data_IF_591963943825
#
_entry.id   IF_591963943825
#
_cell.length_a   1.000
_cell.length_b   1.000
_cell.length_c   1.000
_cell.angle_alpha   90.00
_cell.angle_beta   90.00
_cell.angle_gamma   90.00
#
_symmetry.space_group_name_H-M   'P 1'
#
loop_
_entity.id
_entity.type
_entity.pdbx_description
1 polymer ?
#
# COMPACT_ATOMS: atom_id res chain seq x y z
N UNK A 1 14.99 22.53 -0.41
CA UNK A 1 14.12 21.89 -1.59
C UNK A 1 13.26 22.71 -2.06
N UNK A 2 12.97 22.88 -3.64
CA UNK A 2 12.80 24.12 -4.21
C UNK A 2 11.23 24.25 -4.11
N UNK A 3 11.03 25.29 -3.62
CA UNK A 3 9.29 25.84 -4.16
C UNK A 3 9.22 25.86 -5.51
N UNK A 4 10.10 26.05 -6.47
CA UNK A 4 9.26 25.88 -7.75
C UNK A 4 8.84 24.97 -8.71
N UNK A 5 9.45 23.54 -7.56
CA UNK A 5 9.21 21.97 -8.11
C UNK A 5 7.15 22.23 -7.61
N UNK A 6 7.07 22.53 -6.83
CA UNK A 6 5.87 22.63 -6.08
C UNK A 6 4.87 23.47 -7.28
N UNK A 7 5.40 24.70 -7.17
CA UNK A 7 4.87 25.17 -8.14
C UNK A 7 4.44 25.40 -9.55
N UNK A 8 5.45 24.26 -10.11
CA UNK A 8 5.38 23.85 -11.65
C UNK A 8 4.34 22.53 -11.24
N UNK A 9 4.15 21.87 -10.45
CA UNK A 9 2.93 20.78 -10.32
C UNK A 9 1.69 21.27 -10.02
N UNK A 10 1.83 22.19 -8.86
CA UNK A 10 0.24 23.20 -9.10
C UNK A 10 0.07 23.84 -10.66
N UNK A 11 0.51 24.00 -11.05
CA UNK A 11 0.64 24.83 -12.52
C UNK A 11 -0.02 23.96 -13.53
N UNK A 12 0.01 23.04 -13.61
CA UNK A 12 -0.05 22.43 -14.93
C UNK A 12 -1.83 21.06 -14.66
N UNK A 13 -2.67 21.54 -13.57
CA UNK A 13 -3.75 21.14 -12.82
C UNK A 13 -4.75 22.15 -13.31
N UNK A 14 -4.55 23.25 -13.49
CA UNK A 14 -5.62 24.28 -14.25
C UNK A 14 -5.95 24.17 -15.73
N UNK A 15 -5.37 23.54 -16.58
CA UNK A 15 -5.82 23.60 -17.52
C UNK A 15 -6.11 22.34 -18.62
N UNK A 16 -7.93 22.16 -18.23
CA UNK A 16 -8.76 21.33 -18.82
C UNK A 16 -10.05 21.01 -19.09
N UNK A 17 -10.57 22.74 -18.74
CA UNK A 17 -11.94 22.64 -18.95
C UNK A 17 -12.71 22.21 -20.70
N UNK A 18 -12.69 20.96 -20.84
CA UNK A 18 -13.41 20.68 -21.71
C UNK A 18 -13.24 19.37 -22.19
N UNK A 19 -13.93 18.35 -21.75
CA UNK A 19 -14.22 16.55 -22.34
C UNK A 19 -14.88 16.20 -20.69
N UNK A 20 -16.07 16.22 -20.56
CA UNK A 20 -16.79 15.19 -19.79
C UNK A 20 -16.64 13.67 -19.65
N UNK A 21 -16.35 13.30 -20.88
CA UNK A 21 -16.43 12.25 -20.97
C UNK A 21 -14.93 11.52 -20.64
N UNK A 22 -14.86 10.67 -19.32
CA UNK A 22 -13.92 9.34 -18.72
C UNK A 22 -12.58 9.62 -18.73
N UNK A 23 -12.15 10.56 -19.50
CA UNK A 23 -10.64 10.53 -20.21
C UNK A 23 -9.88 11.91 -19.04
N UNK A 24 -8.52 11.51 -18.46
CA UNK A 24 -8.44 12.65 -17.51
C UNK A 24 -7.28 12.25 -16.45
N UNK A 25 -6.91 13.42 -15.88
CA UNK A 25 -5.73 13.05 -14.54
C UNK A 25 -6.77 12.82 -13.18
N UNK A 26 -6.65 11.95 -12.50
CA UNK A 26 -7.14 12.23 -11.47
C UNK A 26 -6.22 12.01 -9.89
N UNK A 27 -6.74 11.91 -8.62
CA UNK A 27 -6.07 11.69 -7.93
C UNK A 27 -7.01 10.29 -7.21
N UNK A 28 -6.51 10.08 -6.20
CA UNK A 28 -6.74 8.98 -5.55
C UNK A 28 -6.05 8.57 -3.92
N UNK A 29 -7.00 8.27 -3.18
CA UNK A 29 -7.02 7.94 -1.78
C UNK A 29 -7.86 6.70 -1.05
N UNK A 30 -6.94 6.11 -0.56
CA UNK A 30 -7.73 4.45 -0.31
C UNK A 30 -7.01 4.13 1.20
N UNK A 31 -8.41 3.65 1.95
CA UNK A 31 -7.77 3.52 3.59
C UNK A 31 -8.42 1.47 3.30
N UNK A 32 -7.56 0.81 4.28
CA UNK A 32 -8.32 -0.57 4.01
C UNK A 32 -7.34 -1.29 5.20
N UNK A 33 -7.87 -2.63 4.86
CA UNK A 33 -7.04 -3.72 6.14
C UNK A 33 -6.40 -4.85 4.93
N UNK A 34 -4.84 -4.55 5.21
CA UNK A 34 -4.36 -5.63 5.28
C UNK A 34 -4.17 -7.04 5.79
N UNK A 35 -4.43 -8.34 5.67
CA UNK A 35 -4.01 -9.33 6.12
C UNK A 35 -2.89 -10.07 5.27
N UNK A 36 -1.67 -10.08 6.58
CA UNK A 36 -0.17 -10.47 5.56
C UNK A 36 -0.79 -12.08 6.04
N UNK A 37 -0.07 -13.29 5.67
CA UNK A 37 0.36 -14.57 5.31
C UNK A 37 1.18 -14.89 5.01
N UNK A 38 2.12 -15.62 6.14
CA UNK A 38 3.80 -15.92 6.23
C UNK A 38 3.63 -17.31 5.58
N UNK A 39 3.77 -17.90 4.77
CA UNK A 39 4.10 -19.08 4.19
C UNK A 39 5.35 -19.64 4.15
N UNK A 40 5.94 -20.68 5.43
CA UNK A 40 7.65 -21.12 5.00
C UNK A 40 7.34 -22.36 4.95
N UNK A 41 8.85 -22.27 3.75
CA UNK A 41 9.30 -23.26 2.86
C UNK A 41 10.59 -23.71 3.80
N UNK A 42 10.38 -25.08 4.54
CA UNK A 42 11.44 -25.59 5.55
C UNK A 42 10.65 -25.34 6.83
N UNK A 43 11.75 -26.51 8.19
CA UNK A 43 11.27 -27.07 9.13
C UNK A 43 12.19 -25.90 10.01
N UNK A 44 11.91 -25.10 9.83
CA UNK A 44 12.16 -24.04 10.93
C UNK A 44 11.14 -23.48 12.25
N UNK A 45 12.05 -23.82 13.59
CA UNK A 45 11.17 -24.12 14.49
C UNK A 45 10.89 -22.51 14.84
N UNK A 46 10.63 -21.45 14.50
CA UNK A 46 10.08 -20.09 14.64
C UNK A 46 8.58 -20.39 14.50
N UNK A 47 7.77 -20.09 16.02
CA UNK A 47 6.48 -19.85 15.91
C UNK A 47 5.86 -18.29 15.39
N UNK A 48 5.23 -18.81 14.12
CA UNK A 48 4.86 -17.09 13.86
C UNK A 48 2.84 -17.55 14.47
N UNK A 49 2.33 -18.08 15.23
CA UNK A 49 1.66 -18.30 16.54
C UNK A 49 1.44 -16.72 16.78
N UNK A 50 0.32 -15.86 16.38
CA UNK A 50 0.61 -14.19 17.35
C UNK A 50 0.49 -13.03 16.78
N UNK A 51 1.41 -13.28 15.50
CA UNK A 51 1.48 -11.63 14.42
C UNK A 51 0.14 -11.48 14.20
N UNK A 52 -0.11 -10.26 14.85
CA UNK A 52 -1.59 -9.54 14.45
C UNK A 52 -1.60 -9.95 12.70
N UNK A 53 -2.60 -10.40 12.21
CA UNK A 53 -3.11 -10.67 11.32
C UNK A 53 -3.45 -9.21 10.35
N UNK A 54 -4.33 -8.35 11.02
CA UNK A 54 -4.75 -7.02 10.43
C UNK A 54 -4.16 -5.98 10.39
N UNK A 55 -3.72 -5.57 9.73
CA UNK A 55 -3.23 -3.72 9.65
C UNK A 55 -3.83 -2.97 8.42
N UNK A 56 -3.77 -1.65 9.51
CA UNK A 56 -4.87 -0.50 8.77
C UNK A 56 -3.83 -0.18 7.59
N UNK A 57 -4.37 -0.15 6.35
CA UNK A 57 -3.49 0.41 5.26
C UNK A 57 -4.33 1.79 5.04
N UNK A 58 -2.95 2.59 4.54
CA UNK A 58 -3.52 4.05 3.54
C UNK A 58 -2.76 4.10 2.60
N UNK A 59 -3.69 4.79 1.49
CA UNK A 59 -2.44 5.37 0.25
C UNK A 59 -2.90 6.06 -0.50
N UNK A 60 -2.26 6.56 -1.48
CA UNK A 60 -2.19 8.06 -2.27
C UNK A 60 -1.84 7.35 -3.28
N UNK A 61 -2.60 8.16 -4.88
CA UNK A 61 -2.30 7.51 -6.42
C UNK A 61 -2.65 8.49 -7.18
N UNK A 62 -1.45 9.38 -8.03
CA UNK A 62 -1.90 9.71 -9.16
C UNK A 62 -2.57 8.86 -10.15
N UNK A 63 -3.06 9.11 -11.13
CA UNK A 63 -3.47 8.14 -12.43
C UNK A 63 -4.11 9.17 -13.61
N UNK A 64 -3.60 8.33 -14.42
CA UNK A 64 -4.71 8.89 -15.71
C UNK A 64 -5.74 8.01 -16.13
N UNK A 65 -6.85 8.33 -16.94
CA UNK A 65 -7.49 7.60 -17.37
C UNK A 65 -7.78 7.79 -19.03
N UNK A 66 -8.38 6.39 -19.85
CA UNK A 66 -7.89 6.50 -21.08
C UNK A 66 -9.04 5.55 -21.46
N UNK A 67 -10.51 6.12 -21.71
CA UNK A 67 -11.77 5.15 -22.01
C UNK A 67 -11.22 4.22 -21.31
N UNK A 68 -11.81 2.60 -21.26
CA UNK A 68 -11.65 1.39 -20.22
C UNK A 68 -10.32 1.50 -19.44
N UNK A 69 -9.40 2.06 -20.17
CA UNK A 69 -7.91 1.78 -19.03
C UNK A 69 -7.53 2.58 -18.23
N UNK A 70 -6.95 2.52 -16.92
CA UNK A 70 -6.56 3.58 -15.90
C UNK A 70 -4.99 2.98 -15.83
N UNK A 71 -4.33 3.81 -15.64
CA UNK A 71 -2.98 3.47 -15.01
C UNK A 71 -2.92 4.44 -13.88
N UNK A 72 -2.08 3.88 -12.70
CA UNK A 72 -1.79 4.89 -11.20
C UNK A 72 -0.53 4.63 -10.88
N UNK A 73 0.35 5.22 -10.80
CA UNK A 73 1.39 5.63 -9.82
C UNK A 73 0.83 5.95 -7.83
N UNK A 74 1.15 4.86 -7.34
CA UNK A 74 0.59 4.49 -5.87
C UNK A 74 1.89 4.09 -5.22
N UNK A 75 1.65 4.89 -3.79
CA UNK A 75 2.20 5.04 -2.40
C UNK A 75 1.20 4.37 -1.48
N UNK A 76 1.93 3.25 -0.68
CA UNK A 76 1.18 2.55 -0.22
C UNK A 76 1.72 2.64 1.27
N UNK A 77 1.36 2.92 2.31
CA UNK A 77 1.59 3.24 3.39
C UNK A 77 1.10 2.14 4.41
N UNK A 78 1.52 1.09 5.12
CA UNK A 78 0.80 0.24 6.24
C UNK A 78 1.59 0.70 7.60
N UNK A 79 0.58 0.63 8.35
CA UNK A 79 0.66 0.57 10.21
C UNK A 79 1.51 -0.15 10.32
N UNK A 80 2.52 0.61 11.62
CA UNK A 80 3.28 -0.18 12.19
C UNK A 80 2.58 -1.83 12.78
N UNK A 81 3.15 -2.43 12.87
CA UNK A 81 2.95 -4.19 13.86
C UNK A 81 3.94 -3.74 14.79
N UNK A 82 3.83 -3.90 16.40
CA UNK A 82 4.45 -4.19 17.29
C UNK A 82 4.51 -5.23 18.07
N UNK A 83 5.21 -6.06 18.12
CA UNK A 83 4.85 -6.69 19.48
C UNK A 83 6.31 -6.69 20.46
N UNK A 84 5.32 -6.51 21.51
CA UNK A 84 6.30 -6.63 22.65
C UNK A 84 6.67 -7.92 23.59
N UNK A 85 7.85 -7.99 23.43
CA UNK A 85 7.99 -9.98 24.00
C UNK A 85 8.67 -9.03 25.62
N UNK A 86 8.02 -9.53 27.08
CA UNK A 86 8.42 -9.53 28.36
C UNK A 86 9.32 -10.76 28.40
N UNK A 87 10.99 -11.08 28.69
CA UNK A 87 11.66 -11.82 28.74
C UNK A 87 11.99 -12.12 30.57
N UNK A 88 11.00 -13.04 30.97
CA UNK A 88 10.51 -13.10 32.38
C UNK A 88 11.81 -13.26 33.00
N UNK A 89 11.67 -12.37 34.29
CA UNK A 89 13.26 -11.93 35.50
C UNK A 89 13.82 -10.66 35.07
N UNK A 90 13.32 -9.79 35.85
CA UNK A 90 13.98 -8.59 36.40
C UNK A 90 14.24 -7.70 34.50
N UNK A 91 13.32 -6.77 34.41
CA UNK A 91 13.68 -5.70 33.45
C UNK A 91 14.44 -5.84 32.31
N UNK A 92 13.50 -6.50 30.98
CA UNK A 92 14.00 -6.23 30.11
C UNK A 92 12.51 -6.38 29.04
N UNK A 93 12.16 -5.23 28.04
CA UNK A 93 11.48 -5.11 27.57
C UNK A 93 11.44 -5.22 25.64
N UNK A 94 11.98 -6.27 24.95
CA UNK A 94 12.21 -5.70 23.10
C UNK A 94 10.93 -5.53 22.63
N UNK A 95 10.71 -4.32 21.69
CA UNK A 95 10.28 -4.20 20.96
C UNK A 95 10.32 -4.20 19.49
N UNK A 96 9.98 -5.05 18.63
CA UNK A 96 10.29 -4.77 17.44
C UNK A 96 8.91 -4.20 16.66
N UNK A 97 9.42 -3.38 15.52
CA UNK A 97 8.88 -2.40 14.62
C UNK A 97 9.13 -2.82 13.32
N UNK A 98 7.97 -3.00 12.24
CA UNK A 98 8.07 -2.83 11.33
C UNK A 98 7.32 -2.15 10.76
N UNK A 99 7.13 -1.36 9.50
CA UNK A 99 6.92 -0.59 8.87
C UNK A 99 7.23 -0.73 7.48
N UNK A 100 6.35 -1.00 6.46
CA UNK A 100 6.06 -1.06 4.99
C UNK A 100 5.59 -0.19 4.07
N UNK A 101 6.04 -0.10 3.49
CA UNK A 101 6.03 1.35 2.67
C UNK A 101 6.54 0.62 0.74
N UNK A 102 5.44 0.86 -0.36
CA UNK A 102 5.22 0.26 -0.90
C UNK A 102 5.58 1.90 -2.50
N UNK A 103 6.07 1.38 -3.24
CA UNK A 103 5.77 2.04 -4.64
C UNK A 103 5.57 1.13 -5.64
N UNK A 104 4.34 1.75 -6.33
CA UNK A 104 3.30 0.89 -7.55
C UNK A 104 3.31 1.42 -8.44
N UNK A 105 3.13 0.55 -9.65
CA UNK A 105 2.65 1.33 -11.25
C UNK A 105 1.51 -0.06 -11.15
N UNK A 106 0.45 0.83 -11.20
CA UNK A 106 -0.74 -0.42 -11.61
C UNK A 106 -1.28 0.22 -12.45
N UNK A 107 -2.23 -0.98 -13.16
CA UNK A 107 -3.13 -0.42 -14.69
C UNK A 107 -4.42 -1.52 -14.02
N UNK A 108 -5.83 -0.93 -14.87
CA UNK A 108 -6.57 -1.44 -14.47
C UNK A 108 -7.62 -1.24 -16.06
N UNK A 109 -8.88 -2.15 -15.73
CA UNK A 109 -9.28 -2.07 -17.04
C UNK A 109 -10.99 -1.98 -16.27
N UNK A 110 -11.76 -0.76 -16.69
CA UNK A 110 -12.72 -0.85 -16.32
C UNK A 110 -13.99 -1.07 -17.12
N UNK A 111 -14.65 -2.44 -16.91
CA UNK A 111 -15.50 -2.94 -17.65
C UNK A 111 -17.11 -1.86 -17.87
N UNK A 112 -17.37 -1.19 -17.63
CA UNK A 112 -18.29 -0.42 -17.77
C UNK A 112 -18.09 1.16 -17.64
N UNK A 113 -16.92 1.98 -18.14
CA UNK A 113 -16.50 2.97 -17.40
C UNK A 113 -17.68 4.23 -17.66
N UNK A 114 -18.70 4.35 -18.59
CA UNK A 114 -19.44 5.24 -18.52
C UNK A 114 -20.79 5.17 -17.80
N UNK A 115 -20.80 4.07 -16.84
CA UNK A 115 -22.06 3.68 -16.03
C UNK A 115 -21.99 3.95 -14.24
N UNK A 116 -22.71 4.16 -14.06
CA UNK A 116 -22.97 5.04 -12.53
C UNK A 116 -21.98 3.96 -11.54
N UNK A 117 -22.24 2.53 -12.32
CA UNK A 117 -21.51 1.48 -11.40
C UNK A 117 -20.46 0.25 -12.49
N UNK A 118 -19.35 0.16 -12.12
CA UNK A 118 -18.05 0.07 -12.58
C UNK A 118 -17.54 -1.14 -12.01
N UNK A 119 -17.49 -2.12 -12.35
CA UNK A 119 -16.03 -3.16 -12.55
C UNK A 119 -15.35 -3.53 -12.88
N UNK A 120 -14.08 -3.37 -12.33
CA UNK A 120 -12.58 -3.74 -12.60
C UNK A 120 -12.05 -4.29 -12.03
N UNK A 121 -11.02 -4.81 -12.94
CA UNK A 121 -9.96 -5.59 -12.43
C UNK A 121 -8.62 -5.01 -13.13
N UNK A 122 -7.53 -5.10 -12.12
CA UNK A 122 -6.35 -4.98 -12.70
C UNK A 122 -4.73 -5.44 -11.86
N UNK A 123 -3.86 -5.24 -12.20
CA UNK A 123 -2.63 -5.76 -11.52
C UNK A 123 -1.77 -4.27 -11.50
N UNK A 124 -0.42 -5.11 -10.90
CA UNK A 124 0.54 -3.86 -10.58
C UNK A 124 1.57 -4.11 -10.61
N UNK A 125 2.79 -3.69 -9.97
CA UNK A 125 4.15 -3.80 -10.41
C UNK A 125 5.05 -2.90 -9.42
N UNK A 126 5.97 -3.33 -8.54
CA UNK A 126 6.60 -2.26 -8.07
C UNK A 126 7.28 -2.28 -6.78
N UNK A 127 7.77 -1.61 -5.87
CA UNK A 127 8.54 -2.24 -5.10
C UNK A 127 8.37 -1.70 -3.60
N UNK A 128 8.75 -2.68 -2.41
CA UNK A 128 8.30 -2.56 -1.27
C UNK A 128 9.70 -2.21 -0.19
N UNK A 129 9.36 -1.14 0.08
CA UNK A 129 10.79 -1.38 1.32
C UNK A 129 10.20 -1.32 2.73
N UNK A 130 10.98 -2.32 3.37
CA UNK A 130 10.85 -2.65 4.82
C UNK A 130 11.87 -1.92 5.76
N UNK A 131 11.22 -1.42 6.61
CA UNK A 131 11.97 -0.71 7.77
C UNK A 131 11.74 -1.56 9.12
N UNK A 132 13.04 -1.89 9.68
CA UNK A 132 13.14 -2.51 11.01
C UNK A 132 13.62 -1.78 11.82
N UNK A 133 13.36 -1.57 13.19
CA UNK A 133 13.53 -0.83 13.90
C UNK A 133 13.38 -1.76 15.33
N UNK A 134 14.33 -2.41 16.03
CA UNK A 134 15.01 -2.90 17.63
C UNK A 134 14.75 -2.12 18.51
N UNK A 135 14.04 -1.64 19.26
CA UNK A 135 14.52 -1.23 20.53
C UNK A 135 14.68 -2.16 21.99
N UNK A 136 15.59 -2.00 21.91
CA UNK A 136 15.91 -3.51 23.06
C UNK A 136 16.10 -2.03 24.75
N UNK A 137 14.92 -2.46 25.42
CA UNK A 137 15.42 -1.81 26.70
C UNK A 137 16.06 -2.95 27.55
N UNK A 138 17.25 -2.85 28.00
CA UNK A 138 17.93 -4.23 29.24
C UNK A 138 18.89 -3.08 30.12
N UNK A 139 18.20 -2.66 31.57
CA UNK A 139 19.20 -1.72 32.23
C UNK A 139 19.32 -1.18 31.30
N UNK A 140 20.55 0.22 31.71
CA UNK A 140 21.13 1.63 31.07
C UNK A 140 22.21 1.11 29.98
N UNK A 141 21.34 0.62 29.12
CA UNK A 141 22.47 0.12 27.64
C UNK A 141 21.50 -0.15 26.22
N UNK A 142 22.09 1.53 25.92
CA UNK A 142 21.12 0.91 24.43
C UNK A 142 21.89 0.95 23.23
N UNK A 143 21.74 -0.78 22.82
CA UNK A 143 22.50 -1.20 21.75
C UNK A 143 21.28 -0.88 20.44
N UNK A 144 21.94 0.37 19.87
CA UNK A 144 21.19 1.04 18.48
C UNK A 144 21.70 0.01 17.34
N UNK A 145 21.08 -1.27 17.26
CA UNK A 145 21.20 -1.91 15.96
C UNK A 145 20.72 -1.60 14.50
N UNK A 146 21.50 -1.27 13.44
CA UNK A 146 21.78 -0.86 12.44
C UNK A 146 20.64 -1.47 11.89
N UNK A 147 19.62 0.02 10.78
CA UNK A 147 18.84 -0.25 10.33
C UNK A 147 19.23 -0.15 8.70
N UNK A 148 18.36 -2.12 8.70
CA UNK A 148 18.37 -2.76 7.53
C UNK A 148 17.13 -2.26 6.52
N UNK A 149 17.73 -2.31 5.83
CA UNK A 149 16.58 -1.71 4.31
C UNK A 149 16.04 -2.44 3.45
N UNK A 150 15.79 -3.56 3.17
CA UNK A 150 15.83 -4.50 2.16
C UNK A 150 14.54 -3.88 1.44
N UNK A 151 15.11 -3.56 -0.07
CA UNK A 151 14.18 -3.71 -1.19
C UNK A 151 14.01 -4.61 -1.93
N UNK A 152 12.49 -5.03 -1.97
CA UNK A 152 11.78 -5.96 -2.82
C UNK A 152 11.06 -5.71 -4.25
N UNK A 153 11.04 -6.67 -4.80
CA UNK A 153 10.30 -6.71 -5.85
C UNK A 153 8.66 -7.03 -5.33
N UNK A 154 7.94 -6.19 -5.32
CA UNK A 154 5.84 -6.52 -5.48
C UNK A 154 5.34 -6.64 -6.49
N UNK A 155 4.41 -7.43 -6.77
CA UNK A 155 3.54 -7.53 -7.69
C UNK A 155 2.17 -7.51 -7.11
N UNK A 156 1.17 -7.38 -7.19
CA UNK A 156 -0.54 -7.10 -7.34
C UNK A 156 -1.65 -7.83 -8.19
N UNK A 157 -2.39 -8.09 -8.05
CA UNK A 157 -3.56 -8.45 -9.13
C UNK A 157 -4.50 -8.19 -7.86
N UNK A 158 -5.80 -7.68 -8.58
CA UNK A 158 -7.02 -7.38 -7.87
C UNK A 158 -8.35 -7.21 -8.36
N UNK A 159 -9.40 -6.54 -7.84
CA UNK A 159 -10.35 -6.14 -8.80
C UNK A 159 -11.60 -5.28 -7.74
N UNK A 160 -12.42 -4.75 -8.18
CA UNK A 160 -13.06 -3.89 -7.06
C UNK A 160 -14.39 -3.42 -8.09
N UNK A 161 -15.13 -2.62 -7.28
CA UNK A 161 -16.72 -2.02 -8.03
C UNK A 161 -16.20 -0.55 -7.41
N UNK A 162 -16.46 0.44 -8.79
CA UNK A 162 -16.00 1.96 -8.58
C UNK A 162 -17.89 2.36 -8.65
N UNK A 163 -18.15 3.54 -8.01
CA UNK A 163 -19.28 3.97 -8.14
C UNK A 163 -19.06 5.01 -8.38
N UNK A 164 -19.21 6.45 -9.64
CA UNK A 164 -19.63 7.68 -9.87
C UNK A 164 -20.64 8.25 -8.77
N UNK A 165 -20.23 9.15 -7.97
CA UNK A 165 -21.03 10.05 -6.81
C UNK A 165 -21.45 11.01 -7.61
N UNK A 166 -20.60 11.76 -8.50
CA UNK A 166 -20.71 13.10 -9.04
C UNK A 166 -19.75 12.73 -10.51
N UNK A 167 -19.86 13.69 -11.23
CA UNK A 167 -18.76 14.03 -12.39
C UNK A 167 -17.28 13.78 -11.93
N UNK A 168 -16.79 14.35 -11.27
CA UNK A 168 -15.82 14.38 -10.42
C UNK A 168 -15.26 13.57 -9.44
N UNK A 169 -16.15 13.02 -8.80
CA UNK A 169 -16.12 12.22 -7.11
C UNK A 169 -16.38 10.43 -8.01
N UNK A 170 -15.70 10.12 -7.16
CA UNK A 170 -15.60 8.29 -7.44
C UNK A 170 -15.24 7.90 -6.06
N UNK A 171 -16.20 6.60 -5.36
CA UNK A 171 -15.80 5.59 -4.94
C UNK A 171 -15.81 4.33 -4.99
N UNK A 172 -14.14 4.01 -4.65
CA UNK A 172 -13.97 2.50 -5.10
C UNK A 172 -13.86 1.93 -3.56
N UNK A 173 -14.43 0.28 -4.22
CA UNK A 173 -14.10 -0.60 -3.04
C UNK A 173 -13.45 -1.97 -4.29
N UNK A 174 -12.72 -2.76 -3.72
CA UNK A 174 -11.78 -3.65 -3.91
C UNK A 174 -11.13 -4.30 -3.29
N UNK A 175 -10.65 -5.37 -3.55
CA UNK A 175 -9.93 -6.71 -2.93
C UNK A 175 -8.77 -6.71 -3.66
N UNK A 176 -7.39 -6.78 -3.17
CA UNK A 176 -5.68 -6.78 -3.66
C UNK A 176 -5.46 -7.87 -3.47
N UNK A 177 -4.52 -8.61 -3.99
CA UNK A 177 -3.76 -9.33 -3.47
C UNK A 177 -2.30 -9.03 -3.91
N UNK A 178 -1.16 -9.10 -3.08
CA UNK A 178 -0.03 -8.76 -2.93
C UNK A 178 1.20 -9.83 -2.74
N UNK A 179 1.99 -9.77 -3.73
CA UNK A 179 2.82 -10.88 -3.41
C UNK A 179 4.26 -10.02 -2.96
N UNK A 180 5.29 -10.13 -1.68
CA UNK A 180 6.24 -8.85 -2.13
C UNK A 180 8.04 -9.39 -2.21
N UNK A 181 7.14 -10.88 -2.40
CA UNK A 181 8.48 -11.93 -2.62
C UNK A 181 8.96 -12.53 -1.57
N UNK A 182 9.97 -13.11 -1.63
CA UNK A 182 10.63 -14.45 -0.72
C UNK A 182 11.60 -13.28 0.13
N UNK A 183 11.84 -13.38 1.30
CA UNK A 183 12.63 -13.36 2.39
C UNK A 183 13.23 -14.29 2.90
N UNK A 184 14.83 -14.91 2.66
CA UNK A 184 15.70 -16.17 3.11
C UNK A 184 15.00 -17.42 2.63
N UNK A 185 13.85 -17.85 3.54
CA UNK A 185 12.86 -19.06 3.07
C UNK A 185 11.26 -18.66 3.64
N UNK A 186 10.73 -17.67 3.16
CA UNK A 186 9.11 -17.04 4.05
C UNK A 186 9.40 -16.31 2.95
N UNK A 187 7.92 -16.86 2.26
CA UNK A 187 7.26 -16.07 1.34
C UNK A 187 6.19 -14.99 1.72
N UNK A 188 6.43 -13.31 1.60
CA UNK A 188 5.48 -13.25 1.78
C UNK A 188 4.22 -12.40 0.98
N UNK A 189 3.11 -12.63 1.15
CA UNK A 189 1.95 -12.67 1.05
C UNK A 189 1.07 -11.42 1.22
N UNK A 190 0.25 -10.45 1.18
CA UNK A 190 -0.90 -9.73 1.58
C UNK A 190 -2.21 -9.89 1.18
N UNK A 191 -3.46 -9.90 1.87
CA UNK A 191 -4.63 -9.59 0.70
C UNK A 191 -5.19 -8.44 1.86
N UNK A 192 -5.21 -7.62 0.88
CA UNK A 192 -5.75 -6.32 0.99
C UNK A 192 -7.65 -6.17 0.42
N UNK A 193 -8.34 -5.90 1.44
CA UNK A 193 -9.85 -4.92 1.26
C UNK A 193 -9.36 -3.53 1.24
N UNK A 194 -10.32 -2.76 0.24
CA UNK A 194 -9.90 -1.07 0.81
C UNK A 194 -11.33 -0.55 0.15
N UNK A 195 -11.24 0.67 0.83
CA UNK A 195 -12.06 1.25 0.23
C UNK A 195 -11.49 2.76 -0.30
N UNK A 196 -11.62 4.00 -1.51
CA UNK A 196 -11.00 4.97 -1.68
C UNK A 196 -12.28 5.92 -2.22
N UNK A 197 -11.29 7.42 -2.49
CA UNK A 197 -12.09 8.08 -2.97
C UNK A 197 -11.15 8.68 -4.23
N UNK A 198 -11.52 9.15 -5.49
CA UNK A 198 -11.10 9.61 -6.43
C UNK A 198 -12.04 10.93 -7.16
N UNK A 199 -11.04 11.71 -7.39
CA UNK A 199 -11.08 13.11 -7.88
C UNK A 199 -10.37 12.86 -9.45
N UNK A 200 -11.32 13.21 -10.19
CA UNK A 200 -11.16 13.52 -11.53
C UNK A 200 -11.36 15.07 -12.03
N UNK A 201 -10.34 15.52 -12.49
CA UNK A 201 -10.32 16.74 -13.03
C UNK A 201 -10.87 17.38 -14.13
#
# INVERSE_FOLDING_TARGET
MNKFILALLAGTFLCSNAMADCNGFYLGGRGGVAKHDYSKKGNSGINTNGLDKNKLMLSGALGYRYNYFRTELEYVWRHKSSKSYDIGGAAGKNTYAFRTYSYMLNGYFDFAPYRWFTPYVGAGIGFTSMKYSNKSSTGTVYTKNGNYKPTRFTWSVGGGLSVKVTNRFNVDAGYRYYDMGAIKHADITAHEIYTGLRYVF
#
